data_IF_434245485844
#
_entry.id   IF_434245485844
#
_cell.length_a   1.000
_cell.length_b   1.000
_cell.length_c   1.000
_cell.angle_alpha   90.00
_cell.angle_beta   90.00
_cell.angle_gamma   90.00
#
_symmetry.space_group_name_H-M   'P 1'
#
loop_
_entity.id
_entity.type
_entity.pdbx_description
1 polymer ?
#
# COMPACT_ATOMS: atom_id res chain seq x y z
N UNK A 1 -20.18 -49.26 -13.83
CA UNK A 1 -19.69 -48.20 -12.50
C UNK A 1 -18.37 -47.80 -12.83
N UNK A 2 -18.51 -46.48 -12.60
CA UNK A 2 -17.85 -45.20 -13.01
C UNK A 2 -17.79 -44.67 -12.40
N UNK A 3 -17.06 -44.66 -10.72
CA UNK A 3 -16.87 -43.50 -9.77
C UNK A 3 -16.04 -42.25 -9.66
N UNK A 4 -16.94 -40.98 -10.33
CA UNK A 4 -16.12 -39.95 -10.32
C UNK A 4 -15.27 -39.10 -8.76
N UNK A 5 -14.38 -38.87 -9.02
CA UNK A 5 -14.16 -38.62 -7.88
C UNK A 5 -13.76 -37.09 -7.81
N UNK A 6 -14.47 -36.27 -7.36
CA UNK A 6 -14.42 -34.59 -7.30
C UNK A 6 -13.52 -34.56 -5.97
N UNK A 7 -11.99 -33.49 -6.41
CA UNK A 7 -11.87 -33.38 -5.93
C UNK A 7 -12.44 -31.78 -5.09
N UNK A 8 -12.27 -32.29 -3.94
CA UNK A 8 -12.25 -31.05 -2.95
C UNK A 8 -10.98 -29.94 -2.89
N UNK A 9 -11.75 -28.91 -3.40
CA UNK A 9 -10.58 -27.37 -3.35
C UNK A 9 -10.43 -27.75 -1.75
N UNK A 10 -9.18 -26.77 -1.22
CA UNK A 10 -9.52 -26.68 0.55
C UNK A 10 -9.79 -25.63 0.55
N UNK A 11 -11.00 -25.37 1.68
CA UNK A 11 -11.29 -23.98 1.73
C UNK A 11 -10.65 -22.80 2.61
N UNK A 12 -10.86 -21.79 1.67
CA UNK A 12 -9.20 -20.82 2.36
C UNK A 12 -9.90 -20.94 4.30
N UNK A 13 -9.14 -20.44 4.94
CA UNK A 13 -9.40 -19.89 6.12
C UNK A 13 -10.13 -18.88 5.90
N UNK A 14 -11.32 -18.88 6.91
CA UNK A 14 -12.28 -17.83 7.02
C UNK A 14 -11.63 -16.61 7.89
N UNK A 15 -11.23 -15.53 7.16
CA UNK A 15 -10.84 -14.35 7.96
C UNK A 15 -11.30 -14.40 8.91
N UNK A 16 -11.17 -13.95 10.26
CA UNK A 16 -11.49 -12.86 11.32
C UNK A 16 -12.48 -11.69 10.23
N UNK A 17 -13.57 -11.80 10.79
CA UNK A 17 -14.84 -10.62 10.02
C UNK A 17 -14.35 -9.22 10.57
N UNK A 18 -13.28 -8.78 10.14
CA UNK A 18 -12.54 -7.60 10.56
C UNK A 18 -13.92 -6.13 10.12
N UNK A 19 -14.16 -5.42 10.48
CA UNK A 19 -15.13 -4.40 10.40
C UNK A 19 -14.53 -4.03 9.30
N UNK A 20 -15.37 -3.54 8.42
CA UNK A 20 -15.07 -2.68 7.21
C UNK A 20 -15.02 -1.07 7.73
N UNK A 21 -13.88 -0.07 7.25
CA UNK A 21 -14.07 1.19 7.55
C UNK A 21 -15.51 2.04 7.38
N UNK A 22 -15.73 3.20 7.87
CA UNK A 22 -16.88 4.11 7.70
C UNK A 22 -16.30 4.37 5.91
N UNK A 23 -17.31 4.79 5.23
CA UNK A 23 -16.92 5.25 3.73
C UNK A 23 -17.92 6.31 3.38
N UNK A 24 -17.11 6.89 2.58
CA UNK A 24 -17.69 7.84 2.21
C UNK A 24 -18.10 7.97 0.61
N UNK A 25 -18.77 8.26 -0.30
CA UNK A 25 -19.05 8.51 -1.66
C UNK A 25 -18.47 9.71 -2.32
N UNK A 26 -18.00 9.97 -3.21
CA UNK A 26 -17.65 10.94 -3.58
C UNK A 26 -17.81 12.18 -3.28
N UNK A 27 -19.15 12.81 -3.73
CA UNK A 27 -20.29 13.57 -3.28
C UNK A 27 -19.65 14.71 -2.28
N UNK A 28 -20.03 13.84 -1.03
CA UNK A 28 -19.42 14.21 0.16
C UNK A 28 -17.77 14.21 0.46
N UNK A 29 -17.25 13.33 0.11
CA UNK A 29 -15.55 14.07 0.14
C UNK A 29 -14.56 15.02 -0.32
N UNK A 30 -15.85 15.83 -1.33
CA UNK A 30 -15.30 16.55 -2.21
C UNK A 30 -16.12 18.15 -1.27
N UNK A 31 -16.43 17.76 -0.39
CA UNK A 31 -17.30 18.96 0.52
C UNK A 31 -16.39 18.85 1.73
N UNK A 32 -15.11 18.59 2.00
CA UNK A 32 -14.16 18.35 3.24
C UNK A 32 -13.26 18.59 2.69
N UNK A 33 -13.16 20.14 3.66
CA UNK A 33 -11.34 20.15 4.25
C UNK A 33 -11.18 19.48 4.97
N UNK A 34 -9.68 18.81 4.52
CA UNK A 34 -9.18 17.75 5.56
C UNK A 34 -8.08 18.14 6.20
N UNK A 35 -7.48 19.47 6.51
CA UNK A 35 -6.91 20.01 7.15
C UNK A 35 -7.70 20.86 8.06
N UNK A 36 -8.90 21.56 8.02
CA UNK A 36 -9.35 22.19 8.65
C UNK A 36 -10.67 21.27 9.50
N UNK A 37 -11.04 20.37 9.10
CA UNK A 37 -11.94 19.41 9.78
C UNK A 37 -11.41 18.03 9.56
N UNK A 38 -10.01 17.36 9.79
CA UNK A 38 -9.86 16.04 9.32
C UNK A 38 -10.77 14.68 10.22
N UNK A 39 -11.14 13.90 9.77
CA UNK A 39 -12.08 12.45 10.37
C UNK A 39 -11.45 12.13 11.67
N UNK A 40 -11.53 11.40 12.90
CA UNK A 40 -10.64 11.59 13.36
C UNK A 40 -10.50 9.70 13.57
N UNK A 41 -11.24 8.93 12.59
CA UNK A 41 -10.94 7.93 12.33
C UNK A 41 -10.90 7.62 10.62
N UNK A 42 -9.89 6.01 10.41
CA UNK A 42 -10.03 6.07 8.89
C UNK A 42 -11.11 6.46 7.84
N UNK A 43 -11.21 6.50 7.22
CA UNK A 43 -12.32 6.81 5.89
C UNK A 43 -12.07 6.58 4.92
N UNK A 44 -12.54 5.46 4.28
CA UNK A 44 -12.75 4.92 2.73
C UNK A 44 -13.35 6.03 1.96
N UNK A 45 -12.57 6.97 0.58
CA UNK A 45 -13.39 7.58 -0.22
C UNK A 45 -13.38 7.14 -1.06
N UNK A 46 -14.29 6.60 -1.69
CA UNK A 46 -14.86 6.05 -2.58
C UNK A 46 -14.78 6.76 -4.21
N UNK A 47 -14.07 6.22 -5.03
CA UNK A 47 -13.94 7.43 -6.58
C UNK A 47 -13.39 8.67 -6.16
N UNK A 48 -12.62 8.73 -5.07
CA UNK A 48 -12.33 10.43 -4.89
C UNK A 48 -10.88 10.84 -5.85
N UNK A 49 -10.39 10.04 -6.06
CA UNK A 49 -9.44 10.52 -7.11
C UNK A 49 -9.80 9.88 -8.39
N UNK A 50 -10.90 9.93 -8.78
CA UNK A 50 -10.86 8.70 -10.24
C UNK A 50 -11.07 9.96 -11.31
N UNK A 51 -11.09 10.71 -11.34
CA UNK A 51 -10.68 11.81 -12.02
C UNK A 51 -9.62 12.38 -12.79
N UNK A 52 -8.35 11.30 -12.08
CA UNK A 52 -6.96 11.77 -12.69
C UNK A 52 -6.11 10.69 -13.95
N UNK A 53 -5.82 11.35 -14.68
CA UNK A 53 -5.82 10.53 -16.05
C UNK A 53 -4.84 9.41 -16.02
N UNK A 54 -4.00 9.48 -14.44
CA UNK A 54 -2.98 8.33 -14.41
C UNK A 54 -4.17 6.88 -13.98
N UNK A 55 -5.43 7.49 -13.40
CA UNK A 55 -6.36 6.18 -12.82
C UNK A 55 -6.66 5.76 -14.31
N UNK A 56 -7.19 6.55 -15.36
CA UNK A 56 -8.05 6.53 -16.97
C UNK A 56 -6.73 5.47 -16.96
N UNK A 57 -5.52 5.75 -17.24
CA UNK A 57 -4.44 4.72 -17.97
C UNK A 57 -4.23 3.75 -17.80
N UNK A 58 -4.43 3.76 -16.04
CA UNK A 58 -4.22 1.94 -14.96
C UNK A 58 -5.26 1.21 -15.72
N UNK A 59 -6.67 1.83 -15.82
CA UNK A 59 -7.62 0.73 -16.33
C UNK A 59 -7.24 0.89 -17.55
N UNK A 60 -6.56 1.17 -18.66
CA UNK A 60 -6.51 0.80 -19.78
C UNK A 60 -5.29 -0.58 -20.08
N UNK A 61 -3.96 -0.35 -18.91
CA UNK A 61 -3.01 -1.38 -19.27
C UNK A 61 -1.90 -0.66 -18.37
N UNK A 62 -0.99 -1.49 -18.06
CA UNK A 62 -0.06 -1.35 -17.43
C UNK A 62 1.12 -0.10 -18.46
N UNK A 63 1.01 -0.89 -19.70
CA UNK A 63 2.22 0.01 -20.57
C UNK A 63 1.38 1.72 -20.85
N UNK A 64 0.23 1.53 -20.69
CA UNK A 64 -0.81 3.07 -20.63
C UNK A 64 -0.40 3.84 -19.27
N UNK A 65 0.39 3.21 -18.49
CA UNK A 65 0.68 3.53 -17.65
C UNK A 65 1.88 4.40 -17.53
N UNK A 66 2.72 3.43 -18.32
CA UNK A 66 4.08 4.01 -18.59
C UNK A 66 4.60 4.66 -19.38
N UNK A 67 3.38 4.57 -20.77
CA UNK A 67 3.30 6.26 -21.03
C UNK A 67 3.21 7.28 -20.79
N UNK A 68 2.12 7.15 -19.71
CA UNK A 68 1.40 8.70 -18.93
C UNK A 68 2.49 8.74 -18.12
N UNK A 69 3.59 7.97 -17.48
CA UNK A 69 4.72 8.68 -16.73
C UNK A 69 6.38 8.77 -17.26
N UNK A 70 5.92 8.52 -17.89
CA UNK A 70 7.41 8.85 -18.73
C UNK A 70 7.90 10.11 -18.96
N UNK A 71 6.68 10.62 -19.36
CA UNK A 71 7.12 12.14 -19.79
C UNK A 71 6.83 13.53 -18.69
N UNK A 72 6.85 12.54 -17.12
CA UNK A 72 7.18 13.41 -16.32
C UNK A 72 8.19 13.47 -15.67
N UNK A 73 8.56 12.21 -16.63
CA UNK A 73 10.45 11.67 -15.64
C UNK A 73 11.69 12.53 -15.45
N UNK A 74 11.76 13.00 -13.99
CA UNK A 74 12.85 14.17 -14.11
C UNK A 74 14.57 13.42 -14.57
N UNK A 75 14.53 12.23 -14.61
CA UNK A 75 15.82 11.70 -14.88
C UNK A 75 16.67 11.44 -14.00
N UNK A 76 16.00 11.05 -12.45
CA UNK A 76 16.32 10.77 -11.35
C UNK A 76 16.69 9.11 -10.85
N UNK A 77 17.60 8.62 -10.13
CA UNK A 77 17.57 7.30 -9.67
C UNK A 77 16.58 7.28 -8.09
N UNK A 78 15.62 6.79 -8.74
CA UNK A 78 14.79 6.11 -7.93
C UNK A 78 15.10 4.51 -6.91
N UNK A 79 15.24 4.74 -5.37
CA UNK A 79 15.20 3.68 -4.95
C UNK A 79 14.47 2.78 -4.90
N UNK A 80 14.56 1.59 -5.11
CA UNK A 80 13.80 0.27 -5.09
C UNK A 80 14.27 -0.85 -4.26
N UNK A 81 13.02 -1.48 -3.98
CA UNK A 81 13.67 -3.00 -3.25
C UNK A 81 12.85 -4.13 -3.91
N UNK A 82 13.65 -5.14 -4.03
CA UNK A 82 13.23 -6.01 -4.58
C UNK A 82 13.61 -7.57 -4.14
N UNK A 83 12.23 -8.46 -3.82
CA UNK A 83 12.31 -9.54 -2.82
C UNK A 83 12.02 -11.30 -3.53
N UNK A 84 12.92 -11.93 -3.42
CA UNK A 84 12.71 -13.15 -4.55
C UNK A 84 11.40 -13.70 -4.38
N UNK A 85 10.68 -14.54 -5.49
CA UNK A 85 9.35 -15.16 -5.32
C UNK A 85 8.59 -16.11 -3.74
N UNK A 86 10.00 -16.78 -3.05
CA UNK A 86 9.77 -17.40 -1.46
C UNK A 86 9.09 -16.51 -0.89
N UNK A 87 9.57 -15.18 -0.69
CA UNK A 87 9.33 -14.22 -0.02
C UNK A 87 7.22 -13.86 0.01
N UNK A 88 6.78 -14.16 -0.81
CA UNK A 88 5.60 -14.01 -0.71
C UNK A 88 5.26 -12.50 -1.11
N UNK A 89 6.08 -11.39 -1.60
CA UNK A 89 5.71 -10.28 -1.46
C UNK A 89 5.85 -9.36 -0.29
N UNK A 90 6.27 -10.16 0.64
CA UNK A 90 6.97 -9.63 1.99
C UNK A 90 7.97 -8.56 2.06
N UNK A 91 8.52 -7.58 2.10
CA UNK A 91 9.27 -6.91 2.48
C UNK A 91 9.69 -6.92 3.82
N UNK A 92 10.64 -8.04 4.15
CA UNK A 92 10.72 -7.78 5.86
C UNK A 92 12.15 -8.19 6.57
N UNK A 93 12.34 -8.34 7.93
CA UNK A 93 13.71 -8.64 8.35
C UNK A 93 13.47 -10.27 7.76
N UNK A 94 15.34 -10.52 8.06
CA UNK A 94 15.49 -11.96 8.29
C UNK A 94 14.79 -12.45 9.63
N UNK A 95 14.60 -13.61 9.68
CA UNK A 95 14.07 -14.49 10.64
C UNK A 95 15.17 -14.27 12.52
N UNK A 96 16.13 -14.01 11.91
CA UNK A 96 16.93 -13.58 13.19
C UNK A 96 17.60 -11.93 13.11
N UNK A 97 16.21 -11.15 12.56
CA UNK A 97 16.49 -9.96 12.84
C UNK A 97 17.76 -9.47 12.24
N UNK A 98 18.64 -9.98 11.82
CA UNK A 98 20.00 -9.70 11.54
C UNK A 98 19.93 -8.58 10.16
N UNK A 99 18.92 -8.94 9.29
CA UNK A 99 19.15 -8.24 8.01
C UNK A 99 17.21 -8.05 7.53
N UNK A 100 17.31 -8.23 6.06
CA UNK A 100 16.43 -7.91 5.50
C UNK A 100 16.37 -9.46 4.49
N UNK A 101 14.99 -9.57 4.48
CA UNK A 101 15.01 -10.87 2.98
C UNK A 101 15.05 -10.25 1.35
N UNK A 102 15.15 -8.86 1.65
CA UNK A 102 15.38 -8.02 0.55
C UNK A 102 16.50 -7.53 -0.18
N UNK A 103 17.21 -7.06 -1.73
CA UNK A 103 17.85 -6.16 -1.92
C UNK A 103 17.29 -4.61 -1.58
N UNK A 104 18.31 -3.65 -2.05
CA UNK A 104 17.79 -2.27 -2.03
C UNK A 104 18.92 -2.34 -3.58
N UNK A 105 17.99 -1.74 -4.59
CA UNK A 105 19.16 -0.90 -5.63
C UNK A 105 18.13 0.14 -6.34
N UNK A 106 19.46 0.78 -6.57
CA UNK A 106 19.06 2.42 -7.55
C UNK A 106 19.01 2.03 -8.98
N UNK A 107 18.13 2.38 -9.69
CA UNK A 107 17.83 2.49 -11.05
C UNK A 107 16.73 3.67 -11.68
N UNK A 108 16.43 3.61 -12.95
CA UNK A 108 16.01 4.86 -13.27
C UNK A 108 14.17 4.68 -13.33
N UNK A 109 13.19 5.66 -13.54
CA UNK A 109 11.53 5.28 -13.99
C UNK A 109 11.67 4.11 -15.53
N UNK A 110 12.33 4.20 -15.89
CA UNK A 110 12.61 3.45 -17.61
C UNK A 110 12.79 2.13 -16.88
N UNK A 111 13.51 1.88 -16.41
CA UNK A 111 14.14 0.47 -15.97
C UNK A 111 13.00 -0.32 -15.27
N UNK A 112 12.51 0.75 -13.41
CA UNK A 112 11.37 0.03 -12.94
C UNK A 112 10.15 -0.03 -13.49
N UNK A 113 9.60 0.74 -14.45
CA UNK A 113 8.95 0.19 -15.25
C UNK A 113 9.01 -1.43 -16.03
N UNK A 114 10.21 -1.17 -16.94
CA UNK A 114 10.07 -2.96 -17.40
C UNK A 114 10.97 -3.74 -16.32
N UNK A 115 10.95 -3.52 -15.53
CA UNK A 115 11.09 -4.80 -14.00
C UNK A 115 9.66 -5.06 -13.88
N UNK A 116 8.68 -4.11 -13.81
CA UNK A 116 7.52 -4.60 -13.06
C UNK A 116 6.46 -5.23 -14.78
N UNK A 117 6.92 -4.62 -16.02
CA UNK A 117 6.31 -5.44 -17.48
C UNK A 117 6.38 -6.46 -17.13
N UNK A 118 8.21 -7.02 -16.85
CA UNK A 118 8.87 -8.49 -16.87
C UNK A 118 8.34 -9.26 -16.05
N UNK A 119 8.09 -9.00 -14.49
CA UNK A 119 7.36 -9.33 -13.37
C UNK A 119 6.25 -10.18 -13.71
N UNK A 120 5.37 -8.50 -14.32
CA UNK A 120 3.73 -9.09 -15.22
C UNK A 120 3.87 -10.38 -15.15
N UNK A 121 4.60 -10.63 -16.54
CA UNK A 121 4.85 -12.20 -17.09
C UNK A 121 5.21 -13.11 -16.61
N UNK A 122 5.84 -13.47 -15.35
CA UNK A 122 6.56 -14.59 -14.83
C UNK A 122 5.32 -15.43 -13.90
N UNK A 123 5.68 -16.04 -14.00
CA UNK A 123 4.30 -17.68 -13.44
C UNK A 123 5.18 -17.14 -11.90
N UNK A 124 5.93 -16.81 -11.30
CA UNK A 124 6.66 -16.51 -9.75
C UNK A 124 7.21 -15.20 -9.98
N UNK A 125 6.10 -13.78 -9.51
CA UNK A 125 6.83 -12.72 -9.53
C UNK A 125 7.88 -12.78 -8.83
N UNK A 126 8.68 -12.27 -8.80
CA UNK A 126 9.93 -11.15 -7.29
C UNK A 126 9.13 -9.74 -7.57
N UNK A 127 9.01 -10.06 -5.71
CA UNK A 127 8.33 -8.47 -5.34
C UNK A 127 9.35 -7.98 -5.60
N UNK A 128 8.80 -6.61 -6.48
CA UNK A 128 9.95 -5.23 -6.57
C UNK A 128 8.72 -3.95 -6.21
N UNK A 129 9.48 -2.97 -5.90
CA UNK A 129 8.58 -1.93 -4.96
C UNK A 129 9.57 -0.61 -4.85
N UNK A 130 8.77 0.55 -5.08
CA UNK A 130 9.66 1.73 -5.32
C UNK A 130 8.27 2.56 -4.00
N UNK A 131 9.75 2.96 -2.67
CA UNK A 131 9.10 4.00 -1.57
C UNK A 131 8.85 5.15 -1.78
N UNK A 132 7.94 5.86 -1.40
CA UNK A 132 7.86 7.21 -0.58
C UNK A 132 9.15 8.20 -1.87
N UNK A 133 8.72 8.38 -2.86
CA UNK A 133 9.56 8.91 -4.10
C UNK A 133 8.66 10.36 -4.12
N UNK A 134 9.37 11.66 -3.91
CA UNK A 134 8.33 12.77 -4.11
C UNK A 134 8.30 13.81 -5.17
N UNK A 135 6.85 13.77 -5.64
CA UNK A 135 6.13 13.75 -6.53
C UNK A 135 6.64 15.28 -7.14
N UNK A 136 7.11 16.25 -6.82
CA UNK A 136 7.82 17.30 -7.63
C UNK A 136 9.19 17.41 -7.92
N UNK A 137 10.04 16.43 -7.29
CA UNK A 137 11.45 16.18 -7.69
C UNK A 137 11.40 14.84 -8.61
N UNK A 138 10.34 14.33 -8.73
CA UNK A 138 10.71 13.08 -9.30
C UNK A 138 10.08 12.85 -10.95
N UNK A 139 8.85 13.12 -11.21
CA UNK A 139 7.80 13.38 -11.74
C UNK A 139 7.10 15.03 -12.00
N UNK A 140 7.70 15.69 -12.08
CA UNK A 140 7.62 17.43 -12.01
C UNK A 140 6.37 17.74 -12.87
N UNK A 141 5.72 18.26 -12.19
CA UNK A 141 4.14 18.62 -13.36
C UNK A 141 2.76 17.48 -13.16
N UNK A 142 3.28 16.69 -12.29
CA UNK A 142 2.25 15.25 -12.00
C UNK A 142 1.84 15.72 -10.60
N UNK A 143 2.27 16.53 -10.33
CA UNK A 143 1.56 17.32 -8.98
C UNK A 143 0.54 18.18 -9.08
N UNK A 144 0.39 18.74 -10.59
CA UNK A 144 -0.45 20.01 -10.78
C UNK A 144 -1.93 18.89 -11.33
N UNK A 145 -1.71 18.29 -11.79
CA UNK A 145 -2.93 17.25 -12.17
C UNK A 145 -3.15 15.94 -11.44
N UNK A 146 -3.10 15.36 -10.59
CA UNK A 146 -2.89 14.41 -9.43
C UNK A 146 -3.31 15.22 -8.21
N UNK A 147 -4.31 16.34 -7.95
CA UNK A 147 -4.66 16.82 -7.05
C UNK A 147 -6.00 16.59 -6.46
N UNK A 148 -5.89 17.20 -4.92
CA UNK A 148 -7.56 16.59 -4.23
C UNK A 148 -8.21 17.85 -3.73
N UNK A 149 -9.41 18.04 -4.05
CA UNK A 149 -10.22 18.76 -3.74
C UNK A 149 -10.36 18.48 -1.73
N UNK A 150 -9.80 19.86 -1.16
CA UNK A 150 -10.39 19.84 0.16
C UNK A 150 -8.40 18.84 0.57
N UNK A 151 -7.68 19.00 0.29
CA UNK A 151 -5.90 19.43 0.38
C UNK A 151 -5.58 20.44 -0.60
N UNK A 152 -4.96 21.09 0.35
CA UNK A 152 -3.87 22.35 -0.05
C UNK A 152 -2.93 21.87 -1.41
N UNK A 153 -2.51 23.16 -2.28
CA UNK A 153 -1.52 22.44 -3.53
C UNK A 153 -0.61 22.63 -2.64
N UNK A 154 -0.01 23.09 -1.15
CA UNK A 154 1.27 23.35 -0.76
C UNK A 154 1.89 21.60 0.08
N UNK A 155 0.50 20.82 0.11
CA UNK A 155 0.87 19.63 0.67
C UNK A 155 1.28 19.01 -1.05
N UNK A 156 2.72 18.64 -0.82
CA UNK A 156 3.25 17.59 -1.44
C UNK A 156 3.29 16.38 -1.69
N UNK A 157 2.25 16.01 -2.82
CA UNK A 157 2.03 14.36 -2.25
C UNK A 157 3.37 13.40 -3.36
N UNK A 158 3.82 12.18 -2.81
CA UNK A 158 4.62 10.96 -2.99
C UNK A 158 3.85 10.05 -3.55
N UNK A 159 4.80 9.55 -4.74
CA UNK A 159 4.55 8.41 -5.42
C UNK A 159 5.34 7.14 -4.95
N UNK A 160 4.17 5.88 -4.88
CA UNK A 160 4.80 4.38 -4.73
C UNK A 160 4.56 3.66 -5.78
N UNK A 161 5.16 2.97 -6.00
CA UNK A 161 4.91 2.13 -7.33
C UNK A 161 5.25 0.56 -7.30
N UNK A 162 4.84 -0.61 -7.18
CA UNK A 162 5.51 -1.81 -7.61
C UNK A 162 4.80 -2.84 -7.98
N UNK A 163 4.67 -4.26 -7.79
CA UNK A 163 3.70 -5.49 -8.25
C UNK A 163 2.75 -6.03 -6.92
N UNK A 164 2.63 -7.14 -7.04
CA UNK A 164 2.28 -7.72 -5.25
C UNK A 164 3.38 -7.46 -4.32
N UNK A 165 3.01 -6.77 -3.38
CA UNK A 165 4.01 -6.98 -1.79
C UNK A 165 2.91 -6.55 -0.92
N UNK A 166 3.48 -6.78 0.13
CA UNK A 166 3.25 -6.92 1.60
C UNK A 166 4.18 -5.66 2.56
N UNK A 167 3.29 -4.96 2.89
CA UNK A 167 4.16 -4.06 3.91
C UNK A 167 3.86 -4.26 5.33
N UNK A 168 4.10 -4.83 5.99
CA UNK A 168 4.24 -4.94 7.93
C UNK A 168 3.06 -3.72 8.70
N UNK A 169 2.99 -3.82 9.30
CA UNK A 169 2.23 -2.79 10.18
C UNK A 169 2.94 -1.90 10.44
N UNK A 170 2.40 -0.40 10.11
CA UNK A 170 3.52 0.95 10.93
C UNK A 170 2.35 1.66 11.18
N UNK A 171 2.93 3.00 11.68
CA UNK A 171 1.99 4.02 11.72
C UNK A 171 3.05 5.46 11.20
N UNK A 172 2.43 6.18 10.93
CA UNK A 172 2.97 7.89 10.38
C UNK A 172 2.66 8.94 11.42
N UNK A 173 3.28 9.84 11.75
CA UNK A 173 3.52 10.70 12.49
C UNK A 173 2.45 11.91 12.05
N UNK A 174 1.93 11.53 11.01
CA UNK A 174 1.65 12.76 9.95
C UNK A 174 -0.11 12.12 9.52
N UNK A 175 -1.10 13.41 9.05
CA UNK A 175 -2.33 12.89 8.55
C UNK A 175 -2.01 12.29 6.99
N UNK A 176 -3.18 11.39 6.55
CA UNK A 176 -2.25 10.88 5.30
C UNK A 176 -3.50 11.23 4.69
N UNK A 177 -3.78 11.30 3.09
CA UNK A 177 -4.85 10.75 2.16
C UNK A 177 -3.74 9.70 1.24
N UNK A 178 -4.27 8.33 1.18
CA UNK A 178 -3.38 7.12 0.70
C UNK A 178 -4.60 6.93 -0.78
N UNK A 179 -3.93 7.94 -1.94
CA UNK A 179 -4.98 7.35 -3.22
C UNK A 179 -4.85 6.44 -3.87
N UNK A 180 -5.74 5.05 -4.48
CA UNK A 180 -5.04 3.94 -5.23
C UNK A 180 -5.19 4.70 -7.20
N UNK A 181 -4.10 4.47 -7.42
CA UNK A 181 -4.19 5.04 -9.01
C UNK A 181 -3.76 3.84 -9.73
N UNK A 182 -3.38 2.42 -9.51
CA UNK A 182 -3.45 1.76 -10.18
C UNK A 182 -3.27 0.28 -9.26
N UNK A 183 -3.73 -0.84 -9.56
CA UNK A 183 -3.81 -2.47 -9.11
C UNK A 183 -4.84 -2.20 -7.85
N UNK A 184 -4.95 -3.21 -6.89
CA UNK A 184 -5.51 -2.84 -5.63
C UNK A 184 -4.71 -3.34 -4.44
N UNK A 185 -5.59 -2.34 -3.35
CA UNK A 185 -4.64 -2.35 -2.21
C UNK A 185 -5.61 -2.58 -0.67
N UNK A 186 -5.24 -3.92 0.19
CA UNK A 186 -5.90 -3.88 1.40
C UNK A 186 -5.18 -2.88 2.41
N UNK A 187 -6.18 -2.37 3.02
CA UNK A 187 -5.35 -1.87 5.07
C UNK A 187 -6.21 -2.43 5.76
N UNK A 188 -5.52 -3.03 6.66
CA UNK A 188 -5.77 -3.54 7.88
C UNK A 188 -5.39 -2.71 8.91
N UNK A 189 -6.12 -1.91 9.28
CA UNK A 189 -6.08 -0.89 10.22
C UNK A 189 -6.18 -1.08 11.56
N UNK A 190 -5.24 -0.49 12.56
CA UNK A 190 -5.76 -0.50 14.09
C UNK A 190 -5.94 0.83 14.53
N UNK A 191 -6.68 0.68 16.08
CA UNK A 191 -6.25 2.35 16.59
C UNK A 191 -5.02 2.34 17.26
N UNK A 192 -4.66 3.98 17.69
CA UNK A 192 -2.99 3.75 18.18
C UNK A 192 -3.21 3.07 19.10
N UNK A 193 -4.06 3.03 19.91
CA UNK A 193 -3.97 2.31 21.54
C UNK A 193 -3.69 0.69 21.39
N UNK A 194 -3.38 0.28 20.18
CA UNK A 194 -3.48 -0.80 20.01
C UNK A 194 -1.89 -1.11 19.77
N UNK A 195 -1.04 -0.17 20.05
CA UNK A 195 0.75 -0.24 19.71
C UNK A 195 1.18 -1.71 20.89
N UNK A 196 0.71 -1.82 22.25
CA UNK A 196 1.23 -2.26 22.62
C UNK A 196 1.05 -4.38 22.88
N UNK A 197 -0.27 -4.46 21.90
CA UNK A 197 -0.64 -5.36 21.08
C UNK A 197 -0.40 -5.80 19.92
N UNK A 198 0.65 -4.94 19.22
CA UNK A 198 1.13 -5.23 18.09
C UNK A 198 2.66 -5.54 17.13
N UNK A 199 3.41 -5.55 18.68
CA UNK A 199 4.69 -6.14 19.30
C UNK A 199 5.40 -5.67 17.78
N UNK A 200 6.00 -4.29 18.08
CA UNK A 200 6.16 -3.38 17.23
C UNK A 200 8.13 -3.48 17.22
N UNK A 201 8.85 -3.87 16.44
CA UNK A 201 9.98 -3.98 16.59
C UNK A 201 11.12 -2.40 17.04
N UNK A 202 11.31 -3.30 18.10
CA UNK A 202 12.73 -2.27 18.81
C UNK A 202 13.91 -2.64 17.80
N UNK A 203 14.20 -2.36 16.32
CA UNK A 203 15.19 -2.36 15.95
C UNK A 203 15.55 -1.30 15.38
N UNK A 204 17.05 -1.31 15.17
CA UNK A 204 17.87 0.32 15.06
C UNK A 204 17.86 0.52 13.13
N UNK A 205 17.56 -0.91 12.66
CA UNK A 205 17.27 -1.06 11.19
C UNK A 205 15.62 -0.71 11.07
N UNK A 206 15.38 -0.42 9.91
CA UNK A 206 13.90 -0.76 9.57
C UNK A 206 13.74 -0.90 7.89
N UNK A 207 13.12 -1.63 7.30
CA UNK A 207 12.63 -1.95 6.03
C UNK A 207 12.67 -0.31 5.73
N UNK A 208 11.43 0.28 5.93
CA UNK A 208 11.19 1.72 5.60
C UNK A 208 11.52 2.77 5.92
N UNK A 209 12.06 2.61 6.89
CA UNK A 209 12.34 4.02 7.76
C UNK A 209 11.38 3.91 8.94
N UNK A 210 10.34 3.50 8.76
CA UNK A 210 9.43 3.48 10.26
C UNK A 210 9.32 1.70 10.66
N UNK A 211 9.33 1.95 12.59
CA UNK A 211 9.19 0.58 13.10
C UNK A 211 7.95 -0.16 12.50
N UNK A 212 8.18 -1.41 12.60
CA UNK A 212 7.04 -2.20 12.23
C UNK A 212 7.20 -3.75 13.28
N UNK A 213 5.66 -4.02 13.02
CA UNK A 213 4.82 -5.10 13.90
C UNK A 213 5.75 -5.86 13.48
N UNK A 214 6.20 -7.30 14.28
CA UNK A 214 7.12 -8.41 13.90
C UNK A 214 5.96 -9.44 13.63
N UNK A 215 4.79 -9.10 13.97
CA UNK A 215 3.72 -10.18 13.28
C UNK A 215 3.12 -9.81 12.01
N UNK A 216 3.36 -11.23 11.05
CA UNK A 216 2.77 -11.34 9.92
C UNK A 216 1.52 -11.52 9.97
N UNK A 217 0.63 -10.74 9.82
CA UNK A 217 -0.99 -10.30 9.88
C UNK A 217 -2.17 -11.11 8.36
N UNK A 218 -1.19 -12.45 7.95
CA UNK A 218 -1.71 -13.20 7.12
C UNK A 218 -1.26 -14.71 7.79
N UNK A 219 -0.86 -14.48 8.63
CA UNK A 219 -0.30 -16.31 9.32
C UNK A 219 -0.02 -15.87 10.92
N UNK A 220 -0.58 -15.19 12.13
CA UNK A 220 -0.14 -15.16 13.34
C UNK A 220 0.17 -15.51 13.85
N UNK A 221 1.06 -16.22 14.51
CA UNK A 221 1.82 -16.74 15.48
C UNK A 221 1.21 -16.48 16.78
N UNK A 222 0.19 -16.52 16.72
CA UNK A 222 -0.24 -16.06 18.21
C UNK A 222 -0.24 -16.95 19.30
N UNK A 223 0.72 -17.88 19.70
CA UNK A 223 2.06 -18.89 20.77
C UNK A 223 2.83 -17.73 21.19
N UNK A 224 3.30 -16.82 19.83
CA UNK A 224 4.96 -16.47 19.61
C UNK A 224 4.31 -14.85 20.59
N UNK A 225 3.12 -14.41 19.77
CA UNK A 225 2.99 -12.94 20.18
C UNK A 225 1.06 -13.65 20.54
N UNK A 226 0.68 -13.42 21.75
CA UNK A 226 -0.15 -13.81 22.22
C UNK A 226 -1.51 -12.41 22.83
N UNK A 227 -0.87 -11.69 22.47
CA UNK A 227 -1.80 -10.17 22.39
C UNK A 227 -2.63 -9.73 21.31
N UNK A 228 -1.55 -9.87 20.09
CA UNK A 228 -2.19 -9.83 18.73
C UNK A 228 -3.59 -10.10 18.50
N UNK A 229 -4.10 -11.37 19.08
CA UNK A 229 -5.48 -11.46 18.87
C UNK A 229 -6.61 -10.17 19.39
N UNK A 230 -5.76 -9.53 20.88
CA UNK A 230 -6.62 -8.80 20.99
C UNK A 230 -6.75 -6.99 20.29
N UNK A 231 -5.06 -6.91 19.27
CA UNK A 231 -5.67 -5.85 18.28
C UNK A 231 -6.42 -6.42 16.91
N UNK A 232 -6.60 -7.92 16.67
CA UNK A 232 -7.12 -8.20 15.99
C UNK A 232 -8.83 -8.15 15.83
N UNK A 233 -8.86 -8.38 17.51
CA UNK A 233 -10.55 -8.42 17.48
C UNK A 233 -10.88 -6.17 17.18
N UNK A 234 -9.79 -5.29 17.24
CA UNK A 234 -10.31 -3.64 16.99
C UNK A 234 -9.59 -3.63 15.38
N UNK A 235 -9.65 -4.90 14.47
CA UNK A 235 -8.70 -4.62 13.39
C UNK A 235 -10.38 -4.05 12.50
N UNK A 236 -10.09 -3.12 11.47
CA UNK A 236 -10.76 -2.53 10.49
C UNK A 236 -10.16 -2.29 9.04
N UNK A 237 -11.13 -2.90 7.92
CA UNK A 237 -10.28 -3.15 6.62
C UNK A 237 -10.90 -2.32 6.03
N UNK A 238 -10.20 -1.64 4.92
CA UNK A 238 -10.50 -1.30 4.31
C UNK A 238 -10.28 -1.56 2.51
N UNK A 239 -10.81 -2.13 1.92
CA UNK A 239 -10.54 -2.88 0.13
C UNK A 239 -10.57 -1.25 -0.83
N UNK A 240 -9.01 -1.14 -1.63
CA UNK A 240 -9.55 0.32 -2.37
C UNK A 240 -8.81 -0.55 -3.61
N UNK A 241 -10.16 0.06 -4.73
CA UNK A 241 -9.70 -0.06 -6.59
C UNK A 241 -9.09 1.29 -6.86
N UNK A 242 -8.48 1.05 -8.43
CA UNK A 242 -8.02 2.65 -8.73
C UNK A 242 -9.26 3.60 -8.93
N UNK A 243 -8.53 4.90 -8.46
CA UNK A 243 -10.01 5.81 -8.14
C UNK A 243 -9.84 6.11 -6.64
N UNK A 244 -10.29 5.03 -6.18
CA UNK A 244 -10.42 5.17 -4.35
C UNK A 244 -9.00 6.06 -3.65
N UNK A 245 -9.94 6.17 -2.59
CA UNK A 245 -8.55 6.73 -1.42
C UNK A 245 -8.89 6.62 -0.04
N UNK A 246 -7.83 6.36 0.85
CA UNK A 246 -8.32 6.35 1.81
C UNK A 246 -7.80 7.70 3.34
N UNK A 247 -8.86 8.26 4.28
CA UNK A 247 -8.21 9.01 5.09
C UNK A 247 -7.79 8.04 6.22
N UNK A 248 -6.35 8.55 6.40
CA UNK A 248 -5.40 7.76 7.76
C UNK A 248 -5.22 9.37 8.35
N UNK A 249 -5.84 9.16 9.47
CA UNK A 249 -5.55 9.80 11.17
C UNK A 249 -4.35 9.65 11.28
N UNK A 250 -3.61 10.78 11.28
CA UNK A 250 -1.72 9.95 12.57
C UNK A 250 -2.05 9.48 13.14
N UNK A 251 -1.03 8.38 13.43
CA UNK A 251 -0.93 7.44 14.43
C UNK A 251 -1.68 6.32 14.34
N UNK A 252 -2.79 6.14 13.35
CA UNK A 252 -2.87 4.90 12.63
C UNK A 252 -2.44 4.11 12.16
N UNK A 253 -2.43 2.50 12.94
CA UNK A 253 -1.29 1.22 12.69
C UNK A 253 -2.34 0.93 11.60
N UNK A 254 -1.07 0.08 10.40
CA UNK A 254 -1.95 0.10 9.04
C UNK A 254 -0.83 -0.94 8.06
N UNK A 255 -1.31 -2.19 7.99
CA UNK A 255 -0.55 -3.15 6.96
C UNK A 255 -1.26 -2.71 5.84
N UNK A 256 -0.20 -2.59 4.90
CA UNK A 256 -1.00 -2.90 3.42
C UNK A 256 -0.23 -3.82 3.03
N UNK A 257 -1.21 -4.45 2.00
CA UNK A 257 -1.20 -5.76 1.05
C UNK A 257 -1.48 -4.89 -0.65
N UNK A 258 -0.50 -5.38 -0.89
CA UNK A 258 -0.82 -4.83 -2.72
C UNK A 258 -0.83 -5.78 -3.68
N UNK A 259 -1.49 -5.46 -4.51
CA UNK A 259 -2.03 -6.93 -5.33
C UNK A 259 -2.44 -6.64 -6.78
N UNK A 260 -1.77 -7.39 -7.64
CA UNK A 260 -1.59 -7.02 -8.98
C UNK A 260 -0.23 -7.18 -9.39
N UNK A 261 -0.23 -6.90 -10.93
CA UNK A 261 0.97 -7.03 -12.15
C UNK A 261 1.85 -5.51 -11.96
N UNK A 262 0.97 -4.44 -11.70
CA UNK A 262 1.45 -3.37 -11.04
C UNK A 262 0.31 -1.91 -10.52
N UNK A 263 0.78 -2.43 -9.00
CA UNK A 263 0.42 -1.31 -8.10
C UNK A 263 1.05 0.55 -8.32
N UNK A 264 0.20 1.73 -8.28
CA UNK A 264 0.66 2.95 -7.89
C UNK A 264 -0.77 3.16 -6.96
N UNK A 265 0.64 3.67 -6.12
CA UNK A 265 -0.48 4.85 -4.85
C UNK A 265 0.09 6.17 -4.51
N UNK A 266 -0.41 7.17 -4.77
CA UNK A 266 -0.26 8.08 -4.50
C UNK A 266 -0.73 9.12 -3.17
N UNK A 267 0.01 9.71 -2.29
CA UNK A 267 -0.44 10.19 -1.14
C UNK A 267 0.13 11.32 -0.89
N UNK A 268 -0.59 11.93 -0.06
CA UNK A 268 -0.17 13.26 0.82
C UNK A 268 -0.56 13.28 2.43
N UNK A 269 0.80 13.69 2.69
CA UNK A 269 1.05 14.01 3.79
C UNK A 269 0.90 15.13 4.58
N UNK A 270 0.57 15.57 5.85
CA UNK A 270 0.57 16.98 6.60
C UNK A 270 -0.09 16.87 8.12
#
# INVERSE_FOLDING_TARGET
MTVSATLNTPSQPTEPRAQQVAWWDRERALTVDFQQAPPQHPVLLKGYAQHWPLVAAARQSPEAVARYLLPFDAGKPLEAMIAGPKEGGRLFYTDDLSGFNFTRMKGFLPDALEILASQSRAPRPAAFYVGSTPIPDYFPGLEKVCTLPGVSAEVKPNLWMGNSTRVATHNDAADNIACVAAGRRRFTLFPPDQEDNLYIADAPHTPGGRPISLVDLRAPDLNRYPRFAQALSTAQVADLEPGDALFLPKHWWHNVDAFGPLNILINFWW
#
